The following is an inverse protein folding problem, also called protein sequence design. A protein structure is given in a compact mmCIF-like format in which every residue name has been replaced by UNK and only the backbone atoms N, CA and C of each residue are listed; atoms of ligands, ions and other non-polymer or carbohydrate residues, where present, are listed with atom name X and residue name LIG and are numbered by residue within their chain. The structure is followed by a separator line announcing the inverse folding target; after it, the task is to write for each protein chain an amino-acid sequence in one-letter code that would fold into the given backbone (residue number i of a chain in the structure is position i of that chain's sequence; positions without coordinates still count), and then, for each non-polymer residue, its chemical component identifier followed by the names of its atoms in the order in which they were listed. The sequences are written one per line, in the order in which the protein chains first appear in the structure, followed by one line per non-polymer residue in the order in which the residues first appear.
data_IF_355275064894
#
_entry.id   IF_355275064894
#
_cell.length_a   1.000
_cell.length_b   1.000
_cell.length_c   1.000
_cell.angle_alpha   90.00
_cell.angle_beta   90.00
_cell.angle_gamma   90.00
#
_symmetry.space_group_name_H-M   'P 1'
#
loop_
_entity.id
_entity.type
_entity.pdbx_description
1 polymer ?
#
# COMPACT_ATOMS: atom_id res chain seq x y z
N UNK A 1 -8.66 -2.81 -6.53
CA UNK A 1 -8.57 -3.72 -5.74
C UNK A 1 -9.10 -4.89 -5.24
N UNK A 2 -9.54 -5.79 -5.81
CA UNK A 2 -10.65 -6.75 -4.93
C UNK A 2 -9.88 -8.24 -4.98
N UNK A 3 -8.50 -8.33 -5.25
CA UNK A 3 -7.58 -9.26 -5.27
C UNK A 3 -6.18 -8.57 -4.95
N UNK A 4 -5.62 -7.86 -3.97
CA UNK A 4 -4.45 -6.86 -3.59
C UNK A 4 -4.12 -8.16 -2.93
N UNK A 5 -2.44 -8.32 -2.05
CA UNK A 5 -1.73 -9.37 -1.58
C UNK A 5 -0.28 -7.96 -1.11
N UNK A 6 -1.40 -7.28 0.08
CA UNK A 6 -0.20 -6.15 0.64
C UNK A 6 1.06 -6.41 1.20
N UNK A 7 1.39 -7.44 1.47
CA UNK A 7 3.14 -7.86 1.82
C UNK A 7 3.69 -8.68 0.57
N UNK A 8 3.44 -8.84 -0.54
CA UNK A 8 3.70 -9.29 -1.92
C UNK A 8 4.05 -8.35 -2.89
N UNK A 9 2.64 -7.13 -2.59
CA UNK A 9 3.44 -6.06 -3.41
C UNK A 9 4.37 -5.29 -3.02
N UNK A 10 4.38 -5.27 -1.26
CA UNK A 10 6.05 -4.78 -1.03
C UNK A 10 7.06 -5.64 -1.41
N UNK A 11 7.21 -6.67 -1.49
CA UNK A 11 8.35 -7.46 -1.96
C UNK A 11 8.48 -7.46 -3.51
N UNK A 12 7.51 -7.20 -3.89
CA UNK A 12 7.29 -6.65 -5.29
C UNK A 12 7.90 -5.26 -5.88
N UNK A 13 7.92 -4.43 -5.21
CA UNK A 13 8.31 -3.35 -5.05
C UNK A 13 10.27 -3.22 -4.53
N UNK A 14 9.91 -3.86 -3.97
CA UNK A 14 11.62 -4.43 -3.07
C UNK A 14 12.33 -4.87 -4.21
N UNK A 15 11.58 -5.75 -4.65
CA UNK A 15 12.28 -6.32 -6.11
C UNK A 15 12.52 -5.12 -7.25
N UNK A 16 11.83 -4.51 -7.62
CA UNK A 16 11.62 -3.88 -8.27
C UNK A 16 12.64 -2.42 -8.45
N UNK A 17 12.91 -2.29 -7.26
CA UNK A 17 14.05 -1.23 -7.15
C UNK A 17 15.09 -1.81 -6.68
N UNK A 18 15.45 -2.91 -6.89
CA UNK A 18 16.87 -3.82 -7.00
C UNK A 18 17.42 -3.94 -8.21
N UNK A 19 16.30 -3.87 -8.99
CA UNK A 19 16.88 -4.01 -10.31
C UNK A 19 17.50 -2.96 -11.10
N UNK A 20 17.45 -1.98 -10.08
CA UNK A 20 18.12 -0.45 -10.41
C UNK A 20 18.01 -0.09 -12.08
N UNK A 21 16.63 -0.10 -12.46
CA UNK A 21 16.13 -0.13 -14.25
C UNK A 21 16.49 1.30 -14.53
N UNK A 22 16.87 1.79 -15.76
CA UNK A 22 16.38 3.18 -15.66
C UNK A 22 15.13 4.21 -15.31
N UNK A 23 14.36 3.42 -15.86
CA UNK A 23 13.08 3.90 -15.61
C UNK A 23 12.60 3.28 -15.10
N UNK A 24 11.19 3.24 -14.53
CA UNK A 24 10.21 2.98 -13.58
C UNK A 24 9.25 3.48 -14.01
N UNK A 25 8.45 2.64 -15.42
CA UNK A 25 7.23 3.62 -15.49
C UNK A 25 5.97 3.16 -14.85
N UNK A 26 4.84 3.99 -14.74
CA UNK A 26 3.68 3.21 -14.09
C UNK A 26 2.43 2.68 -14.80
N UNK A 27 1.71 1.76 -14.96
CA UNK A 27 0.84 1.55 -15.57
C UNK A 27 -0.52 2.34 -15.76
N UNK A 28 -0.43 3.55 -14.40
CA UNK A 28 -1.23 4.54 -14.19
C UNK A 28 -0.75 5.53 -13.97
N UNK A 29 -0.48 7.00 -14.10
CA UNK A 29 -0.03 8.49 -13.87
C UNK A 29 0.79 8.85 -15.11
N UNK A 30 1.77 9.79 -15.35
CA UNK A 30 2.35 10.31 -15.91
C UNK A 30 3.64 9.66 -16.08
N UNK A 31 4.16 10.11 -17.67
CA UNK A 31 5.32 9.47 -18.09
C UNK A 31 6.63 10.61 -17.90
N UNK A 32 7.21 10.83 -17.13
CA UNK A 32 8.23 11.45 -16.49
C UNK A 32 9.48 10.86 -16.52
N UNK A 33 10.56 11.86 -16.95
CA UNK A 33 12.27 11.10 -16.86
C UNK A 33 12.40 10.29 -15.41
N UNK A 34 13.59 9.22 -15.72
CA UNK A 34 13.92 8.42 -15.16
C UNK A 34 14.47 8.53 -13.73
N UNK A 35 14.72 9.72 -13.30
CA UNK A 35 15.04 10.32 -11.88
C UNK A 35 13.80 10.22 -11.17
N UNK A 36 13.09 11.52 -12.20
CA UNK A 36 11.32 11.46 -10.85
C UNK A 36 10.54 10.06 -11.11
N UNK A 37 10.68 9.26 -11.94
CA UNK A 37 9.77 7.98 -11.56
C UNK A 37 10.75 7.19 -10.77
N UNK A 38 12.08 7.16 -10.55
CA UNK A 38 12.43 6.70 -9.31
C UNK A 38 12.11 7.01 -7.84
N UNK A 39 11.97 8.77 -8.00
CA UNK A 39 11.49 9.27 -6.54
C UNK A 39 10.21 8.80 -6.31
N UNK A 40 9.13 8.88 -7.46
CA UNK A 40 7.75 8.30 -7.43
C UNK A 40 7.54 7.01 -6.91
N UNK A 41 8.70 6.20 -7.00
CA UNK A 41 8.25 4.47 -7.07
C UNK A 41 8.62 4.52 -5.60
N UNK A 42 9.70 4.95 -4.92
CA UNK A 42 10.52 4.93 -3.48
C UNK A 42 8.92 5.93 -2.86
N UNK A 43 7.94 6.86 -3.07
CA UNK A 43 7.46 7.32 -2.49
C UNK A 43 6.45 6.75 -2.36
N UNK A 44 6.00 6.11 -3.30
CA UNK A 44 4.96 4.99 -3.63
C UNK A 44 5.43 3.76 -2.34
N UNK A 45 6.40 3.10 -2.70
CA UNK A 45 7.02 2.36 -1.82
C UNK A 45 6.88 2.41 0.19
N UNK A 46 7.23 3.88 0.11
CA UNK A 46 6.81 4.31 1.49
C UNK A 46 5.54 4.50 1.69
N UNK A 47 4.69 4.87 1.25
CA UNK A 47 3.22 4.76 0.94
C UNK A 47 2.62 3.33 1.45
N UNK A 48 3.00 2.57 0.86
CA UNK A 48 2.61 1.18 0.89
C UNK A 48 2.94 0.57 2.14
N UNK A 49 4.18 0.86 2.51
CA UNK A 49 4.35 0.72 3.89
C UNK A 49 3.52 0.43 5.02
N UNK A 50 3.37 2.36 5.12
CA UNK A 50 2.72 2.79 6.33
C UNK A 50 1.35 2.26 6.42
N UNK A 51 0.30 2.05 4.95
CA UNK A 51 -0.71 1.77 5.14
C UNK A 51 -0.68 0.02 5.76
N UNK A 52 0.04 -0.61 5.14
CA UNK A 52 0.29 -1.93 5.64
C UNK A 52 0.49 -2.18 7.20
N UNK A 53 1.70 -1.14 7.05
CA UNK A 53 1.97 -0.77 9.36
C UNK A 53 0.77 -1.04 9.85
N UNK A 54 -0.08 0.67 9.67
CA UNK A 54 -1.64 0.55 10.19
C UNK A 54 -2.20 -0.26 10.56
N UNK A 55 -2.38 -0.84 9.25
CA UNK A 55 -3.52 -1.90 8.98
C UNK A 55 -3.16 -2.81 10.39
N UNK A 56 -1.98 -3.43 10.00
CA UNK A 56 -1.54 -4.42 10.77
C UNK A 56 -1.25 -4.38 12.40
N UNK A 57 -1.18 -2.77 12.74
CA UNK A 57 -1.39 -2.35 14.02
C UNK A 57 -2.86 -2.93 14.33
N UNK A 58 -4.10 -2.17 13.68
CA UNK A 58 -5.11 -2.31 14.42
C UNK A 58 -5.28 -3.71 14.43
N UNK A 59 -5.04 -4.53 13.27
CA UNK A 59 -5.19 -6.32 13.52
C UNK A 59 -4.58 -6.72 14.74
N UNK A 60 -3.01 -6.17 15.45
CA UNK A 60 -2.10 -6.80 16.30
C UNK A 60 -2.98 -6.48 17.71
N UNK A 61 -4.13 -5.45 17.89
CA UNK A 61 -4.79 -4.52 18.83
C UNK A 61 -6.11 -5.42 19.19
N UNK A 62 -6.67 -6.29 18.26
CA UNK A 62 -7.63 -7.38 18.07
C UNK A 62 -8.52 -6.37 18.21
N UNK A 63 -8.96 -4.94 16.90
CA UNK A 63 -9.44 -4.35 16.44
C UNK A 63 -10.86 -4.88 15.62
N UNK A 64 -12.06 -4.89 15.67
CA UNK A 64 -12.58 -5.36 14.97
C UNK A 64 -12.57 -5.07 13.26
N UNK A 65 -12.67 -5.48 12.11
CA UNK A 65 -12.19 -4.63 10.63
C UNK A 65 -12.81 -3.70 10.50
N UNK A 66 -14.61 -3.58 10.85
CA UNK A 66 -15.28 -2.41 10.10
C UNK A 66 -14.89 -1.02 11.79
N UNK A 67 -14.28 -1.52 12.16
CA UNK A 67 -13.91 -0.75 13.58
C UNK A 67 -12.51 -0.06 12.92
N UNK A 68 -11.58 -1.12 12.24
CA UNK A 68 -10.25 -0.75 11.86
C UNK A 68 -10.56 -0.25 10.50
N UNK A 69 -11.24 -0.03 9.81
CA UNK A 69 -11.83 1.36 8.44
C UNK A 69 -11.94 2.22 8.87
N UNK A 70 -12.55 2.42 10.38
CA UNK A 70 -13.12 3.67 10.62
C UNK A 70 -11.72 4.44 11.10
N UNK A 71 -10.90 3.48 12.34
CA UNK A 71 -10.17 4.10 12.75
C UNK A 71 -8.34 4.33 12.28
N UNK A 72 -8.40 3.63 11.25
CA UNK A 72 -7.12 3.96 10.37
C UNK A 72 -6.44 5.11 10.38
N UNK A 73 -5.59 5.38 10.62
CA UNK A 73 -4.69 6.47 10.39
C UNK A 73 -3.96 6.50 9.04
N UNK A 74 -3.67 6.94 8.24
CA UNK A 74 -2.86 6.76 6.99
C UNK A 74 -2.05 8.01 7.02
N UNK A 75 -1.89 8.97 8.08
CA UNK A 75 -1.45 10.32 8.13
C UNK A 75 -1.35 11.22 7.19
N UNK A 76 -0.07 11.80 6.55
CA UNK A 76 0.15 12.61 5.06
C UNK A 76 -0.50 11.72 3.89
N UNK A 77 -0.60 10.10 4.03
CA UNK A 77 -1.09 9.51 3.01
C UNK A 77 -2.82 9.45 3.07
N UNK A 78 -3.74 10.17 4.27
CA UNK A 78 -4.57 9.97 4.03
C UNK A 78 -4.82 11.37 2.93
N UNK A 79 -4.45 12.60 2.61
CA UNK A 79 -4.29 13.38 1.87
C UNK A 79 -4.34 12.84 -0.21
N UNK A 80 -3.93 11.63 -0.30
CA UNK A 80 -3.33 10.82 -1.61
C UNK A 80 -5.19 10.83 -2.33
N UNK A 81 -4.55 10.81 -3.65
CA UNK A 81 -6.03 10.73 -4.57
C UNK A 81 -6.18 9.15 -4.28
N UNK A 82 -7.62 8.90 -4.22
CA UNK A 82 -8.14 7.60 -4.19
C UNK A 82 -7.87 6.82 -1.91
N UNK A 83 -7.36 8.26 -1.68
CA UNK A 83 -7.32 7.20 -0.75
C UNK A 83 -8.64 6.76 0.70
N UNK A 84 -10.00 7.79 0.42
CA UNK A 84 -10.73 7.39 0.43
C UNK A 84 -11.32 6.20 0.43
N UNK A 85 -11.57 6.22 -0.92
CA UNK A 85 -12.11 5.07 -1.90
C UNK A 85 -11.18 3.27 -1.51
N UNK A 86 -9.91 3.52 -1.77
CA UNK A 86 -9.12 2.31 -1.35
C UNK A 86 -8.61 2.05 -0.12
N UNK A 87 -8.33 2.80 1.35
CA UNK A 87 -7.82 2.78 2.20
C UNK A 87 -8.88 1.99 3.19
N UNK A 88 -10.09 1.66 2.70
CA UNK A 88 -10.62 0.52 3.25
C UNK A 88 -10.65 -0.54 2.74
N UNK A 89 -10.29 -0.78 1.39
CA UNK A 89 -9.98 -2.13 0.95
C UNK A 89 -8.30 -2.56 1.44
N UNK A 90 -7.58 -1.65 1.64
CA UNK A 90 -6.61 -1.91 1.98
C UNK A 90 -6.50 -2.25 3.24
N UNK A 91 -7.02 -1.80 4.51
CA UNK A 91 -7.46 -2.70 5.69
C UNK A 91 -8.42 -3.97 5.72
N UNK A 92 -8.76 -4.30 4.58
CA UNK A 92 -9.49 -5.19 4.62
C UNK A 92 -8.47 -6.26 4.11
N UNK A 93 -7.85 -5.87 3.26
CA UNK A 93 -6.48 -7.06 2.37
C UNK A 93 -5.54 -7.46 4.07
N UNK A 94 -5.32 -6.06 4.34
CA UNK A 94 -4.21 -6.91 5.07
C UNK A 94 -4.85 -7.35 6.58
N UNK A 95 -5.92 -7.68 6.62
CA UNK A 95 -6.67 -8.55 8.03
C UNK A 95 -7.10 -9.49 7.21
N UNK A 96 -7.37 -9.98 6.14
CA UNK A 96 -7.68 -10.96 5.37
C UNK A 96 -6.44 -11.65 5.24
N UNK A 97 -5.36 -11.52 4.69
CA UNK A 97 -3.79 -11.77 4.58
C UNK A 97 -3.42 -12.11 6.58
N UNK A 98 -3.22 -11.46 7.42
CA UNK A 98 -3.11 -11.64 8.60
C UNK A 98 -3.75 -12.92 9.40
N UNK A 99 -5.14 -12.76 8.81
CA UNK A 99 -6.12 -14.32 9.40
C UNK A 99 -5.78 -15.12 8.54
N UNK A 100 -4.88 -15.14 7.39
CA UNK A 100 -5.10 -16.76 6.64
C UNK A 100 -6.50 -16.82 5.53
N UNK A 101 -7.33 -15.55 5.32
CA UNK A 101 -8.35 -15.68 4.76
C UNK A 101 -8.22 -14.51 3.33
N UNK A 102 -7.36 -14.62 3.30
CA UNK A 102 -6.73 -13.64 2.10
C UNK A 102 -7.00 -14.59 0.76
N UNK A 103 -7.84 -14.49 -0.40
CA UNK A 103 -8.14 -14.80 -1.42
C UNK A 103 -7.68 -14.27 -2.67
#
# INVERSE_FOLDING_TARGET
MRSAYPREWLKAVDRAEAMKADIYLPGHGYTESGPVLRQELAAYHKALRAVVAEAARLYNAGVPVDEAIRRADFGEYASWTLAKSQGPIAVRKVYEELSGALK
#
